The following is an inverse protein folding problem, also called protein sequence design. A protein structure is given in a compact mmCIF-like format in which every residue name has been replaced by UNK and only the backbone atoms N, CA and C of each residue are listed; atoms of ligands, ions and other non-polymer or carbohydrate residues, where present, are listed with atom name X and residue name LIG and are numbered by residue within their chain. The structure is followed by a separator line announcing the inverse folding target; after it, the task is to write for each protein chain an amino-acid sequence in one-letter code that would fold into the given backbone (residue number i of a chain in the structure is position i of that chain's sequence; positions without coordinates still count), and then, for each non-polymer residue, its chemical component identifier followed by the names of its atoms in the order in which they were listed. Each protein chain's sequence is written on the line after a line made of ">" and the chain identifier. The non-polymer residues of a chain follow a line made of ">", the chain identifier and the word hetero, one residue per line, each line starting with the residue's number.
data_IF_472442744589
#
_entry.id   IF_472442744589
#
_cell.length_a   1.000
_cell.length_b   1.000
_cell.length_c   1.000
_cell.angle_alpha   90.00
_cell.angle_beta   90.00
_cell.angle_gamma   90.00
#
_symmetry.space_group_name_H-M   'P 1'
#
loop_
_entity.id
_entity.type
_entity.pdbx_description
1 polymer ?
#
# COMPACT_ATOMS: atom_id res chain seq x y z
N UNK A 1 2.24 -15.95 1.31
CA UNK A 1 2.81 -15.19 2.04
C UNK A 1 2.02 -13.71 2.24
N UNK A 2 2.22 -13.02 3.59
CA UNK A 2 1.55 -11.58 3.83
C UNK A 2 2.51 -10.84 3.87
N UNK A 3 2.22 -9.31 3.05
CA UNK A 3 3.14 -8.48 2.89
C UNK A 3 1.93 -7.12 3.56
N UNK A 4 2.71 -5.84 3.29
CA UNK A 4 2.18 -4.50 3.10
C UNK A 4 2.42 -4.00 2.28
N UNK A 5 1.76 -3.35 1.50
CA UNK A 5 2.19 -2.45 0.15
C UNK A 5 2.04 -1.11 0.23
N UNK A 6 2.98 -0.23 0.96
CA UNK A 6 2.98 1.62 0.76
C UNK A 6 2.74 1.98 -0.30
N UNK A 7 2.19 2.47 -0.33
CA UNK A 7 2.32 3.45 -1.88
C UNK A 7 2.04 5.23 -1.48
N UNK A 8 2.90 5.89 -2.17
CA UNK A 8 3.06 7.61 -2.02
C UNK A 8 2.75 8.05 -3.36
N UNK A 9 1.67 8.41 -3.93
CA UNK A 9 1.75 9.44 -5.22
C UNK A 9 2.47 10.39 -4.03
N UNK A 10 3.31 11.09 -5.68
CA UNK A 10 4.32 12.42 -5.93
C UNK A 10 2.93 13.38 -4.90
N UNK A 11 3.98 14.04 -4.01
CA UNK A 11 3.00 14.85 -3.01
C UNK A 11 2.24 16.26 -3.84
N UNK A 12 2.75 16.30 -5.10
CA UNK A 12 2.23 17.83 -5.79
C UNK A 12 1.11 17.01 -6.55
N UNK A 13 0.52 16.04 -6.63
CA UNK A 13 -0.34 15.30 -6.95
C UNK A 13 -2.14 16.14 -6.62
N UNK A 14 -2.57 16.54 -7.81
CA UNK A 14 -3.60 17.15 -7.90
C UNK A 14 -4.86 15.96 -6.94
N UNK A 15 -6.29 16.38 -6.27
CA UNK A 15 -7.16 15.47 -6.49
C UNK A 15 -8.00 14.47 -7.58
N UNK A 16 -7.66 15.47 -8.80
CA UNK A 16 -8.29 14.65 -10.27
C UNK A 16 -7.29 13.09 -10.72
N UNK A 17 -6.13 13.17 -9.97
CA UNK A 17 -4.56 12.26 -10.13
C UNK A 17 -5.39 11.35 -9.37
N UNK A 18 -5.26 11.93 -7.74
CA UNK A 18 -5.77 10.83 -6.80
C UNK A 18 -6.95 9.60 -6.77
N UNK A 19 -8.26 10.36 -7.66
CA UNK A 19 -9.31 10.23 -7.76
C UNK A 19 -9.41 8.87 -8.81
N UNK A 20 -8.44 9.21 -10.03
CA UNK A 20 -8.56 8.05 -11.25
C UNK A 20 -7.75 7.13 -10.61
N UNK A 21 -6.07 7.32 -10.45
CA UNK A 21 -4.70 6.59 -10.22
C UNK A 21 -5.17 5.89 -9.11
N UNK A 22 -5.19 5.99 -7.86
CA UNK A 22 -5.09 5.23 -6.40
C UNK A 22 -5.99 4.05 -6.87
N UNK A 23 -7.85 3.88 -7.14
CA UNK A 23 -8.39 3.12 -7.55
C UNK A 23 -7.72 2.09 -8.89
N UNK A 24 -7.03 2.21 -9.41
CA UNK A 24 -6.57 1.45 -10.80
C UNK A 24 -5.43 0.62 -10.38
N UNK A 25 -4.79 1.68 -9.42
CA UNK A 25 -3.12 0.50 -8.59
C UNK A 25 -3.94 -0.13 -7.73
N UNK A 26 -4.94 0.07 -6.95
CA UNK A 26 -5.46 -1.05 -6.21
C UNK A 26 -6.26 -1.88 -6.88
N UNK A 27 -6.99 -1.82 -7.45
CA UNK A 27 -7.40 -2.72 -9.01
C UNK A 27 -6.00 -3.60 -9.09
N UNK A 28 -4.85 -3.16 -9.15
CA UNK A 28 -3.64 -4.00 -9.75
C UNK A 28 -3.22 -4.62 -8.17
N UNK A 29 -3.06 -4.06 -7.07
CA UNK A 29 -3.18 -4.82 -5.76
C UNK A 29 -3.53 -5.91 -5.54
N UNK A 30 -4.89 -5.88 -5.87
CA UNK A 30 -6.06 -6.96 -5.47
C UNK A 30 -6.02 -7.88 -6.83
N UNK A 31 -6.08 -7.67 -8.01
CA UNK A 31 -5.62 -8.70 -8.91
C UNK A 31 -4.32 -9.41 -8.68
N UNK A 32 -3.03 -9.08 -8.08
CA UNK A 32 -2.44 -10.04 -7.69
C UNK A 32 -2.03 -10.63 -6.11
N UNK A 33 -3.45 -10.65 -5.72
CA UNK A 33 -3.91 -10.45 -4.37
C UNK A 33 -4.62 -11.66 -4.45
N UNK A 34 -4.69 -12.81 -3.37
CA UNK A 34 -5.67 -13.72 -2.77
C UNK A 34 -6.72 -13.45 -1.95
N UNK A 35 -5.72 -12.52 -1.08
CA UNK A 35 -6.73 -11.63 0.35
C UNK A 35 -6.21 -10.23 0.17
N UNK A 36 -7.05 -9.17 0.57
CA UNK A 36 -6.29 -7.76 0.50
C UNK A 36 -7.45 -7.02 1.47
N UNK A 37 -7.06 -6.47 2.52
CA UNK A 37 -6.81 -5.61 3.29
C UNK A 37 -6.34 -4.34 3.50
N UNK A 38 -7.60 -2.86 3.31
CA UNK A 38 -6.67 -1.70 3.47
C UNK A 38 -6.37 -1.62 5.06
N UNK A 39 -4.49 -0.91 4.88
CA UNK A 39 -3.94 -0.82 6.38
C UNK A 39 -4.49 0.29 6.86
N UNK A 40 -3.93 1.52 5.59
CA UNK A 40 -4.53 2.71 6.14
C UNK A 40 -4.53 3.50 4.73
N UNK A 41 -4.62 4.70 4.84
CA UNK A 41 -4.55 5.70 4.09
C UNK A 41 -4.49 7.35 4.87
N UNK A 42 -3.56 8.27 4.09
CA UNK A 42 -3.70 9.47 4.54
C UNK A 42 -5.30 10.65 4.16
N UNK A 43 -5.03 11.49 4.80
CA UNK A 43 -6.26 12.33 4.76
C UNK A 43 -6.24 12.81 3.13
N UNK A 44 -5.18 13.30 2.41
CA UNK A 44 -5.35 13.81 1.28
C UNK A 44 -5.14 12.26 0.15
N UNK A 45 -5.42 11.48 0.83
CA UNK A 45 -5.59 9.88 0.06
C UNK A 45 -4.04 9.69 -1.16
N UNK A 46 -2.90 10.54 -1.06
CA UNK A 46 -1.74 10.46 -1.83
C UNK A 46 -1.02 8.90 -0.89
N UNK A 47 -1.08 9.32 0.58
CA UNK A 47 -0.06 7.80 0.88
C UNK A 47 -1.45 7.21 1.28
N UNK A 48 -1.14 5.60 1.12
CA UNK A 48 -2.31 4.57 1.22
C UNK A 48 -1.41 3.38 1.43
N UNK A 49 -1.61 2.34 2.39
CA UNK A 49 -1.61 1.12 2.84
C UNK A 49 -2.15 -0.02 2.34
N UNK A 50 -2.03 -1.09 1.57
CA UNK A 50 -2.73 -2.77 1.94
C UNK A 50 -1.83 -3.69 2.42
N UNK A 51 -2.33 -4.39 3.05
CA UNK A 51 -2.09 -5.98 3.17
C UNK A 51 -2.44 -6.59 2.22
N UNK A 52 -1.40 -7.30 1.95
CA UNK A 52 -2.17 -8.53 1.22
C UNK A 52 -1.44 -10.04 1.46
N UNK A 53 -2.58 -11.06 0.81
CA UNK A 53 -1.67 -12.63 0.91
C UNK A 53 -1.64 -13.04 -0.59
N UNK A 54 -0.13 -13.19 -0.82
CA UNK A 54 -0.11 -13.78 -2.18
C UNK A 54 0.83 -14.89 -2.25
N UNK A 55 0.68 -16.00 -3.31
CA UNK A 55 1.93 -16.28 -3.70
C UNK A 55 3.08 -15.82 -4.81
N UNK A 56 2.39 -14.68 -5.37
CA UNK A 56 3.51 -14.22 -6.48
C UNK A 56 3.97 -13.57 -5.40
N UNK A 57 5.33 -13.70 -5.98
CA UNK A 57 6.34 -12.96 -6.04
C UNK A 57 6.67 -10.89 -5.74
N UNK A 58 7.32 -10.82 -4.64
CA UNK A 58 7.30 -9.52 -4.43
C UNK A 58 7.68 -8.23 -5.65
N UNK A 59 8.51 -9.04 -6.29
CA UNK A 59 8.95 -8.26 -7.85
C UNK A 59 8.29 -8.06 -8.62
N UNK A 60 7.29 -9.35 -9.22
CA UNK A 60 6.45 -9.31 -9.97
C UNK A 60 4.74 -8.25 -9.72
N UNK A 61 5.26 -7.76 -8.35
CA UNK A 61 3.91 -7.15 -7.92
C UNK A 61 4.09 -5.80 -8.26
N UNK A 62 5.48 -5.32 -7.62
CA UNK A 62 6.00 -4.15 -8.08
C UNK A 62 6.33 -3.68 -9.20
N UNK A 63 6.38 -4.54 -10.33
CA UNK A 63 6.85 -4.58 -11.58
C UNK A 63 5.49 -3.88 -12.13
N UNK A 64 4.05 -4.85 -11.35
CA UNK A 64 2.73 -4.68 -12.09
C UNK A 64 2.26 -3.30 -11.85
N UNK A 65 2.51 -2.86 -10.68
CA UNK A 65 2.17 -1.66 -10.00
C UNK A 65 3.27 -0.15 -10.85
N UNK A 66 5.08 -0.20 -10.96
CA UNK A 66 5.43 0.44 -11.42
C UNK A 66 5.51 0.27 -12.74
N UNK A 67 5.02 -0.78 -14.03
CA UNK A 67 4.60 -0.82 -15.07
C UNK A 67 3.27 0.11 -15.47
N UNK A 68 2.27 0.38 -14.31
CA UNK A 68 1.14 0.52 -14.93
C UNK A 68 0.65 2.32 -15.02
N UNK A 69 -0.71 2.18 -16.35
CA UNK A 69 -0.04 3.70 -16.62
C UNK A 69 -0.79 4.88 -15.56
N UNK A 70 -1.04 4.37 -14.53
CA UNK A 70 -0.93 5.33 -13.11
C UNK A 70 -0.47 5.34 -12.36
N UNK A 71 1.25 5.03 -12.86
CA UNK A 71 2.26 5.07 -12.25
C UNK A 71 3.02 5.75 -13.24
N UNK A 72 4.02 6.74 -11.82
CA UNK A 72 4.88 8.10 -12.55
C UNK A 72 6.47 7.87 -11.36
N UNK A 73 6.63 8.46 -12.54
CA UNK A 73 8.77 8.23 -11.82
C UNK A 73 8.65 9.02 -10.21
N UNK A 74 7.67 10.24 -9.96
CA UNK A 74 7.89 10.56 -8.67
C UNK A 74 6.91 9.87 -7.94
N UNK A 75 6.40 8.51 -8.11
CA UNK A 75 5.54 8.10 -6.97
C UNK A 75 6.98 6.90 -6.34
N UNK A 76 6.54 6.71 -5.02
CA UNK A 76 6.91 5.80 -4.57
C UNK A 76 6.66 4.06 -3.72
N UNK A 77 6.71 3.29 -3.60
CA UNK A 77 6.70 2.34 -3.35
C UNK A 77 7.28 1.03 -2.22
N UNK A 78 6.92 0.85 -1.71
CA UNK A 78 7.16 0.16 -0.46
C UNK A 78 7.11 -1.15 -0.46
N UNK A 79 7.43 -2.40 0.07
CA UNK A 79 6.90 -3.67 -0.01
C UNK A 79 7.43 -4.28 0.94
N UNK A 80 7.12 -4.95 2.11
CA UNK A 80 7.65 -5.74 3.14
C UNK A 80 6.85 -6.87 3.53
N UNK A 81 7.53 -7.57 3.85
CA UNK A 81 7.04 -9.13 4.41
C UNK A 81 6.52 -9.10 5.81
N UNK A 82 5.02 -9.32 5.94
CA UNK A 82 4.61 -9.15 7.54
C UNK A 82 4.79 -10.71 7.51
N UNK A 83 5.37 -11.40 9.10
CA UNK A 83 5.02 -12.50 9.12
C UNK A 83 3.88 -12.80 9.96
N UNK A 84 2.97 -14.24 10.50
CA UNK A 84 1.56 -14.02 10.71
C UNK A 84 1.62 -13.86 12.03
N UNK A 85 2.37 -13.42 12.67
CA UNK A 85 2.52 -12.67 13.82
C UNK A 85 1.23 -11.20 14.10
N UNK A 86 1.17 -10.85 13.06
CA UNK A 86 0.15 -9.27 12.62
C UNK A 86 -0.94 -9.67 11.93
N UNK A 87 -1.44 -10.62 11.62
CA UNK A 87 -3.25 -10.32 11.69
C UNK A 87 -3.59 -10.40 12.68
N UNK A 88 -4.45 -9.25 13.32
CA UNK A 88 -5.12 -8.99 13.59
C UNK A 88 -6.56 -8.24 13.12
N UNK A 89 -7.42 -8.34 13.62
CA UNK A 89 -8.84 -7.32 13.92
C UNK A 89 -8.42 -6.21 14.13
N UNK A 90 -8.30 -5.03 14.57
CA UNK A 90 -8.01 -3.97 15.66
C UNK A 90 -6.45 -3.44 16.10
N UNK A 91 -7.11 -2.77 16.71
CA UNK A 91 -5.50 -2.32 17.14
C UNK A 91 -4.72 -3.19 18.34
N UNK A 92 -3.66 -3.96 17.48
CA UNK A 92 -2.74 -4.75 18.44
C UNK A 92 -1.62 -4.00 18.62
N UNK A 93 -1.13 -4.17 19.70
CA UNK A 93 0.08 -3.42 19.87
C UNK A 93 1.28 -2.86 19.09
N UNK A 94 0.84 -3.73 17.89
CA UNK A 94 2.50 -3.26 16.96
C UNK A 94 1.52 -2.56 16.23
N UNK A 95 0.12 -2.46 15.67
CA UNK A 95 -0.39 -1.09 15.02
C UNK A 95 -0.46 -0.06 15.98
N UNK A 96 -0.52 0.36 17.20
CA UNK A 96 -0.29 1.32 17.85
C UNK A 96 1.31 1.39 17.66
N UNK A 97 2.31 0.86 17.27
CA UNK A 97 3.34 1.22 17.44
C UNK A 97 4.26 1.58 15.90
N UNK A 98 3.38 0.97 14.98
CA UNK A 98 3.15 1.96 13.62
C UNK A 98 3.12 3.46 13.32
N UNK A 99 2.04 3.45 14.44
CA UNK A 99 1.30 4.88 14.40
C UNK A 99 1.88 6.04 15.74
N UNK A 100 2.76 5.17 16.31
CA UNK A 100 3.48 6.49 17.46
C UNK A 100 4.83 6.99 16.58
N UNK A 101 5.12 5.96 16.17
CA UNK A 101 6.65 6.22 15.59
C UNK A 101 5.97 7.42 13.71
N UNK A 102 5.03 7.43 13.56
CA UNK A 102 4.44 8.03 12.45
C UNK A 102 4.46 9.70 12.90
N UNK A 103 4.56 9.78 14.10
CA UNK A 103 3.83 10.79 14.35
C UNK A 103 5.58 11.82 15.51
N UNK A 104 6.64 11.22 15.18
CA UNK A 104 7.85 11.65 15.50
C UNK A 104 8.75 12.06 14.53
N UNK A 105 8.44 13.59 13.64
CA UNK A 105 9.13 14.13 13.02
C UNK A 105 8.11 15.50 12.91
#
# INVERSE_FOLDING_TARGET
>A
MRYCVVIQLENSSDLARVRNDVPAIVTLIKGHSQSDEMAFRSNDGVLFGWFIQTDKSIDMIRKAIEGSTSWRNADSIVIFEIGDGLSGKGFTRQWTWLQHSAKRD
#
